data_IF_050592070778
#
_entry.id   IF_050592070778
#
_cell.length_a   1.000
_cell.length_b   1.000
_cell.length_c   1.000
_cell.angle_alpha   90.00
_cell.angle_beta   90.00
_cell.angle_gamma   90.00
#
_symmetry.space_group_name_H-M   'P 1'
#
loop_
_entity.id
_entity.type
_entity.pdbx_description
1 polymer ?
#
# COMPACT_ATOMS: atom_id res chain seq x y z
N UNK A 1 20.63 2.95 -18.01
CA UNK A 1 19.36 2.90 -19.57
C UNK A 1 18.64 1.96 -19.04
N UNK A 2 17.27 2.28 -18.63
CA UNK A 2 16.60 1.19 -17.74
C UNK A 2 15.32 0.88 -19.81
N UNK A 3 15.40 -0.55 -19.83
CA UNK A 3 14.51 -0.56 -20.70
C UNK A 3 13.74 0.21 -20.85
N UNK A 4 12.36 0.50 -21.69
CA UNK A 4 11.03 0.96 -21.85
C UNK A 4 10.11 -0.60 -22.10
N UNK A 5 9.47 -0.66 -21.90
CA UNK A 5 8.77 -2.50 -21.40
C UNK A 5 7.75 -1.17 -22.83
N UNK A 6 7.94 -1.59 -24.04
CA UNK A 6 6.57 -0.91 -24.98
C UNK A 6 5.79 -2.20 -24.97
N UNK A 7 5.10 -2.66 -24.54
CA UNK A 7 3.77 -3.02 -24.86
C UNK A 7 2.80 -2.73 -24.59
N UNK A 8 2.16 -2.60 -25.56
CA UNK A 8 0.68 -1.83 -25.68
C UNK A 8 -0.41 -2.46 -24.96
N UNK A 9 -0.59 -2.50 -23.66
CA UNK A 9 -2.05 -2.08 -23.01
C UNK A 9 -3.08 -1.14 -23.47
N UNK A 10 -3.99 -1.24 -24.38
CA UNK A 10 -5.12 -0.81 -24.70
C UNK A 10 -5.60 -0.19 -23.80
N UNK A 11 -5.86 1.42 -23.69
CA UNK A 11 -6.25 1.56 -22.39
C UNK A 11 -8.01 1.61 -21.80
N UNK A 12 -7.92 0.53 -21.00
CA UNK A 12 -8.88 0.62 -20.33
C UNK A 12 -10.32 0.98 -20.45
N UNK A 13 -11.54 0.40 -20.93
CA UNK A 13 -12.67 1.00 -21.52
C UNK A 13 -13.40 1.34 -19.99
N UNK A 14 -13.42 3.07 -19.89
CA UNK A 14 -14.06 3.47 -18.69
C UNK A 14 -15.36 4.05 -18.99
N UNK A 15 -16.20 3.37 -17.87
CA UNK A 15 -17.77 4.10 -18.06
C UNK A 15 -17.80 4.51 -16.58
N UNK A 16 -18.17 5.98 -17.28
CA UNK A 16 -19.60 6.31 -15.81
C UNK A 16 -20.97 5.00 -15.58
N UNK A 17 -21.18 5.18 -13.86
CA UNK A 17 -21.93 4.26 -13.78
C UNK A 17 -23.58 4.00 -14.00
N UNK A 18 -24.17 5.49 -14.82
CA UNK A 18 -25.50 5.95 -15.12
C UNK A 18 -26.09 5.81 -13.85
N UNK A 19 -27.04 5.03 -14.34
CA UNK A 19 -27.97 4.48 -12.86
C UNK A 19 -27.45 3.90 -11.51
N UNK A 20 -26.15 3.49 -11.84
CA UNK A 20 -25.62 2.40 -10.84
C UNK A 20 -25.90 0.71 -11.66
N UNK A 21 -24.83 0.33 -10.73
CA UNK A 21 -24.63 -1.11 -11.11
C UNK A 21 -24.92 -2.54 -9.77
N UNK A 22 -24.96 -3.23 -10.19
CA UNK A 22 -25.13 -4.33 -8.83
C UNK A 22 -23.50 -5.43 -9.27
N UNK A 23 -22.81 -5.67 -8.30
CA UNK A 23 -21.72 -6.74 -8.31
C UNK A 23 -22.08 -8.40 -7.77
N UNK A 24 -22.49 -9.16 -8.56
CA UNK A 24 -23.05 -10.47 -7.95
C UNK A 24 -21.66 -11.53 -8.00
N UNK A 25 -21.42 -12.21 -6.71
CA UNK A 25 -20.40 -13.36 -6.79
C UNK A 25 -20.18 -13.68 -5.02
N UNK A 26 -19.27 -14.13 -5.00
CA UNK A 26 -18.16 -14.31 -3.26
C UNK A 26 -18.62 -13.09 -2.83
N UNK A 27 -18.93 -12.40 -2.20
CA UNK A 27 -19.02 -11.06 -1.51
C UNK A 27 -17.66 -11.31 -0.20
N UNK A 28 -16.53 -10.90 -0.24
CA UNK A 28 -16.22 -10.63 0.94
C UNK A 28 -16.07 -8.90 0.89
N UNK A 29 -16.59 -8.53 2.55
CA UNK A 29 -16.98 -7.40 2.80
C UNK A 29 -15.17 -6.50 3.24
N UNK A 30 -14.20 -7.32 3.57
CA UNK A 30 -13.17 -6.83 4.34
C UNK A 30 -13.10 -7.45 5.79
N UNK A 31 -11.92 -6.81 6.13
CA UNK A 31 -11.86 -7.22 7.69
C UNK A 31 -11.76 -8.68 8.25
N UNK A 32 -12.65 -8.89 9.05
CA UNK A 32 -12.93 -10.53 9.75
C UNK A 32 -14.00 -10.99 8.87
N UNK A 33 -15.16 -10.36 8.35
CA UNK A 33 -15.55 -10.99 7.47
C UNK A 33 -15.59 -12.57 6.80
N UNK A 34 -16.95 -12.92 6.82
CA UNK A 34 -16.87 -13.81 6.30
C UNK A 34 -17.38 -14.24 4.62
N UNK A 35 -17.11 -14.60 3.78
CA UNK A 35 -17.30 -14.69 2.66
C UNK A 35 -18.73 -15.21 2.28
N UNK A 36 -19.86 -14.77 1.45
CA UNK A 36 -20.79 -15.62 1.22
C UNK A 36 -21.33 -15.24 0.04
N UNK A 37 -22.31 -15.70 -0.53
CA UNK A 37 -22.67 -15.94 -2.30
C UNK A 37 -23.58 -14.46 -1.71
N UNK A 38 -23.75 -13.43 -2.59
CA UNK A 38 -24.16 -12.11 -2.63
C UNK A 38 -24.05 -11.39 -3.64
N UNK A 39 -24.41 -10.07 -3.37
CA UNK A 39 -24.57 -9.19 -3.96
C UNK A 39 -24.05 -7.83 -3.53
N UNK A 40 -23.49 -6.83 -4.12
CA UNK A 40 -22.97 -5.44 -4.02
C UNK A 40 -23.41 -4.43 -5.05
N UNK A 41 -24.24 -3.68 -4.48
CA UNK A 41 -25.31 -2.58 -5.32
C UNK A 41 -24.99 -1.12 -5.21
N UNK A 42 -24.54 -0.55 -5.84
CA UNK A 42 -23.38 0.95 -6.36
C UNK A 42 -24.62 1.62 -6.86
N UNK A 43 -24.71 3.03 -6.35
CA UNK A 43 -25.39 4.03 -7.33
C UNK A 43 -24.75 4.66 -8.97
N UNK A 44 -24.99 5.51 -9.67
CA UNK A 44 -24.44 5.87 -10.27
C UNK A 44 -23.52 7.33 -9.82
N UNK A 45 -23.70 7.09 -8.72
CA UNK A 45 -22.73 8.47 -8.14
C UNK A 45 -21.07 7.65 -7.04
N UNK A 46 -21.62 6.42 -7.33
CA UNK A 46 -20.46 5.50 -7.27
C UNK A 46 -20.20 4.96 -5.55
N UNK A 47 -21.63 5.44 -5.05
CA UNK A 47 -21.67 5.20 -3.22
C UNK A 47 -22.16 3.47 -3.31
N UNK A 48 -21.80 2.86 -2.58
CA UNK A 48 -22.07 1.44 -1.97
C UNK A 48 -23.83 1.82 -1.56
N UNK A 49 -24.92 1.46 -1.64
CA UNK A 49 -25.97 1.86 -1.41
C UNK A 49 -26.78 0.17 -0.76
N UNK A 50 -26.05 -0.83 -1.20
CA UNK A 50 -26.32 -2.47 -0.58
C UNK A 50 -25.34 -3.26 -0.60
N UNK A 51 -25.27 -3.89 0.48
CA UNK A 51 -24.07 -4.98 0.25
C UNK A 51 -24.85 -6.57 1.07
N UNK A 52 -25.09 -7.86 1.11
CA UNK A 52 -25.49 -8.68 1.52
C UNK A 52 -26.09 -10.12 0.54
N UNK A 53 -26.33 -11.11 0.99
CA UNK A 53 -26.73 -11.96 0.40
C UNK A 53 -27.72 -12.00 -0.57
N UNK A 54 -27.12 -12.54 -1.62
CA UNK A 54 -28.01 -12.44 -2.81
C UNK A 54 -29.85 -12.48 -3.31
N UNK A 55 -30.59 -13.86 -2.19
CA UNK A 55 -31.66 -13.75 -2.13
C UNK A 55 -32.67 -12.89 -1.09
N UNK A 56 -31.94 -12.24 -0.82
CA UNK A 56 -32.38 -10.74 0.25
C UNK A 56 -32.45 -9.33 -0.26
N UNK A 57 -32.78 -9.18 -1.93
CA UNK A 57 -32.73 -8.30 -2.41
C UNK A 57 -33.49 -8.38 -3.70
N UNK A 58 -34.46 -8.16 -4.26
CA UNK A 58 -35.24 -7.88 -5.34
C UNK A 58 -34.45 -6.78 -6.46
N UNK A 59 -33.52 -6.68 -7.27
CA UNK A 59 -32.95 -6.07 -8.29
C UNK A 59 -34.06 -5.24 -9.29
N UNK A 60 -34.14 -3.98 -9.30
CA UNK A 60 -34.85 -3.43 -10.68
C UNK A 60 -34.26 -4.28 -12.23
N UNK A 61 -35.19 -4.56 -12.54
CA UNK A 61 -35.16 -5.67 -14.18
C UNK A 61 -34.15 -4.81 -14.94
N UNK A 62 -34.05 -3.35 -14.90
CA UNK A 62 -33.00 -2.61 -15.76
C UNK A 62 -31.97 -2.10 -14.84
N UNK A 63 -31.23 -2.85 -14.10
CA UNK A 63 -30.41 -2.69 -13.55
C UNK A 63 -29.12 -3.13 -14.34
N UNK A 64 -27.59 -3.25 -14.52
CA UNK A 64 -26.88 -4.08 -14.90
C UNK A 64 -26.42 -5.13 -14.02
N UNK A 65 -25.91 -5.80 -14.18
CA UNK A 65 -25.08 -7.03 -13.19
C UNK A 65 -24.20 -7.57 -13.72
N UNK A 66 -23.27 -7.27 -13.19
CA UNK A 66 -21.81 -7.54 -13.28
C UNK A 66 -21.67 -8.73 -12.29
N UNK A 67 -20.88 -9.78 -12.99
CA UNK A 67 -20.17 -11.31 -12.05
C UNK A 67 -21.74 -12.68 -12.23
N UNK A 68 -21.37 -13.07 -11.42
CA UNK A 68 -21.80 -14.67 -11.01
C UNK A 68 -21.91 -15.13 -10.05
N UNK A 69 -21.77 -16.81 -10.59
CA UNK A 69 -21.41 -17.67 -9.65
C UNK A 69 -19.47 -17.94 -10.37
N UNK A 70 -19.35 -17.94 -9.47
CA UNK A 70 -17.62 -18.21 -9.34
C UNK A 70 -16.79 -17.02 -9.91
N UNK A 71 -17.51 -15.83 -9.28
CA UNK A 71 -16.97 -14.53 -9.18
C UNK A 71 -16.42 -14.49 -7.50
N UNK A 72 -15.59 -13.10 -7.58
CA UNK A 72 -15.22 -13.14 -6.17
C UNK A 72 -15.39 -11.31 -5.95
N UNK A 73 -15.86 -10.58 -4.97
CA UNK A 73 -16.28 -9.43 -4.88
C UNK A 73 -15.79 -8.87 -3.90
N UNK A 74 -14.73 -7.65 -3.68
CA UNK A 74 -14.00 -7.23 -2.72
C UNK A 74 -13.49 -6.17 -2.95
N UNK A 75 -12.95 -5.32 -1.52
CA UNK A 75 -12.41 -4.07 -1.43
C UNK A 75 -11.43 -4.13 -2.64
N UNK A 76 -11.11 -2.63 -3.56
CA UNK A 76 -9.79 -2.95 -4.21
C UNK A 76 -8.66 -2.83 -3.07
N UNK A 77 -7.61 -3.22 -3.62
CA UNK A 77 -5.80 -3.52 -3.29
C UNK A 77 -5.40 -1.96 -2.72
N UNK A 78 -5.03 -1.84 -1.76
CA UNK A 78 -3.72 -0.53 -1.49
C UNK A 78 -2.46 -0.81 -1.64
N UNK A 79 -1.24 -0.65 -2.14
CA UNK A 79 -0.14 -0.91 -1.95
C UNK A 79 0.33 0.41 -0.97
N UNK A 80 0.41 -0.51 -0.21
CA UNK A 80 0.84 0.79 0.93
C UNK A 80 2.77 1.10 0.72
N UNK A 81 3.62 0.66 0.03
CA UNK A 81 5.20 0.93 -0.18
C UNK A 81 5.13 0.54 -1.62
N UNK A 82 5.26 1.90 -2.52
CA UNK A 82 5.95 1.66 -4.12
C UNK A 82 6.30 2.70 -4.08
N UNK A 83 7.60 3.06 -5.15
CA UNK A 83 8.06 4.07 -6.04
C UNK A 83 8.16 4.99 -6.89
N UNK A 84 6.48 5.33 -7.66
CA UNK A 84 6.25 5.36 -8.30
C UNK A 84 6.76 6.19 -10.05
N UNK A 85 8.32 6.75 -9.29
CA UNK A 85 8.85 7.21 -9.98
C UNK A 85 9.68 5.72 -11.41
N UNK A 86 9.68 4.56 -10.96
CA UNK A 86 9.85 3.20 -11.74
C UNK A 86 8.92 3.06 -12.02
N UNK A 87 7.54 2.87 -11.53
CA UNK A 87 6.64 1.84 -12.38
C UNK A 87 5.37 2.73 -13.08
N UNK A 88 5.21 3.73 -12.89
CA UNK A 88 4.23 5.09 -13.40
C UNK A 88 2.60 4.38 -12.75
N UNK A 89 2.07 5.15 -11.75
CA UNK A 89 0.58 4.82 -11.52
C UNK A 89 -0.06 4.42 -11.97
N UNK A 90 -0.36 4.87 -13.36
CA UNK A 90 -1.22 4.58 -14.18
C UNK A 90 -1.55 3.16 -14.39
N UNK A 91 -0.50 1.97 -14.32
CA UNK A 91 -0.65 0.61 -14.46
C UNK A 91 -1.34 -0.19 -13.08
N UNK A 92 -1.39 0.90 -11.95
CA UNK A 92 -2.07 0.16 -10.97
C UNK A 92 -3.40 -0.13 -10.95
N UNK A 93 -4.33 0.76 -11.18
CA UNK A 93 -5.50 0.48 -10.62
C UNK A 93 -6.36 -0.45 -12.00
N UNK A 94 -6.28 -0.54 -13.46
CA UNK A 94 -6.43 -1.59 -13.98
C UNK A 94 -5.97 -2.71 -13.26
N UNK A 95 -4.81 -3.02 -12.65
CA UNK A 95 -4.22 -4.29 -12.03
C UNK A 95 -5.36 -4.52 -10.25
N UNK A 96 -6.24 -3.98 -10.27
CA UNK A 96 -6.58 -4.06 -9.01
C UNK A 96 -6.69 -3.13 -7.80
N UNK A 97 -5.54 -1.96 -7.91
CA UNK A 97 -5.13 -1.63 -6.89
C UNK A 97 -5.63 0.04 -7.01
N UNK A 98 -6.44 0.08 -6.37
CA UNK A 98 -7.07 1.43 -5.85
C UNK A 98 -6.83 2.35 -5.36
N UNK A 99 -5.31 2.32 -4.17
CA UNK A 99 -4.52 3.66 -4.02
C UNK A 99 -3.56 2.89 -4.07
N UNK A 100 -2.38 3.70 -3.53
CA UNK A 100 -1.08 3.08 -3.70
C UNK A 100 -0.61 4.20 -2.37
N UNK A 101 0.84 4.03 -1.84
CA UNK A 101 1.79 5.73 -1.12
C UNK A 101 2.64 5.43 -1.48
N UNK A 102 2.99 6.33 -2.12
CA UNK A 102 4.26 6.62 -2.90
C UNK A 102 5.64 6.92 -1.58
N UNK A 103 6.61 6.09 -1.39
CA UNK A 103 7.66 6.59 0.02
C UNK A 103 9.28 6.91 -1.14
N UNK A 104 8.87 7.54 -1.72
CA UNK A 104 10.20 7.97 -2.24
C UNK A 104 10.07 8.51 -3.65
N UNK A 105 9.90 9.93 -3.60
CA UNK A 105 10.18 10.27 -5.19
C UNK A 105 10.75 11.93 -4.84
N UNK A 106 11.56 12.76 -6.40
CA UNK A 106 11.27 13.92 -6.42
C UNK A 106 10.47 14.63 -5.97
N UNK A 107 10.50 15.60 -5.66
CA UNK A 107 9.63 16.75 -5.32
C UNK A 107 8.49 16.89 -5.96
N UNK A 108 8.84 17.23 -7.64
CA UNK A 108 7.67 17.62 -8.34
C UNK A 108 6.47 16.38 -8.90
N UNK A 109 7.64 15.29 -9.19
CA UNK A 109 6.71 13.89 -9.19
C UNK A 109 5.98 13.74 -7.83
N UNK A 110 5.91 13.45 -6.86
CA UNK A 110 5.25 13.65 -5.57
C UNK A 110 3.93 14.40 -5.65
N UNK A 111 4.43 16.10 -5.64
CA UNK A 111 3.38 16.64 -5.79
C UNK A 111 2.37 16.86 -7.00
N UNK A 112 2.72 16.02 -8.01
CA UNK A 112 2.05 15.86 -8.91
C UNK A 112 1.28 14.39 -9.06
N UNK A 113 1.78 13.40 -8.30
CA UNK A 113 0.83 12.30 -8.05
C UNK A 113 -0.24 12.82 -6.90
N UNK A 114 0.46 12.88 -5.70
CA UNK A 114 -0.68 13.73 -5.03
C UNK A 114 -2.15 14.24 -5.14
N UNK A 115 -3.08 12.75 -4.20
CA UNK A 115 -4.67 12.60 -5.11
C UNK A 115 -5.10 14.21 -3.56
N UNK A 116 -4.45 13.93 -2.71
CA UNK A 116 -4.97 14.83 -1.26
C UNK A 116 -6.46 14.35 -0.86
N UNK A 117 -7.35 15.11 -0.31
CA UNK A 117 -8.37 15.21 -0.70
C UNK A 117 -9.73 14.91 -1.81
N UNK A 118 -8.73 15.07 -3.19
CA UNK A 118 -10.11 15.21 -4.34
C UNK A 118 -9.50 14.16 -5.04
N UNK A 119 -10.21 14.05 -6.07
CA UNK A 119 -10.70 12.90 -7.09
C UNK A 119 -8.90 12.84 -7.63
N UNK A 120 -8.65 11.20 -7.80
CA UNK A 120 -7.42 11.48 -8.69
C UNK A 120 -8.04 11.70 -10.18
N UNK A 121 -6.89 11.67 -11.18
CA UNK A 121 -7.15 12.13 -12.21
C UNK A 121 -7.83 10.28 -13.04
N UNK A 122 -8.48 11.06 -14.15
CA UNK A 122 -9.38 9.39 -14.39
C UNK A 122 -7.99 8.58 -14.87
N UNK A 123 -8.28 7.06 -14.61
CA UNK A 123 -7.46 5.81 -14.55
C UNK A 123 -6.05 5.86 -13.80
N UNK A 124 -6.34 6.42 -12.70
CA UNK A 124 -5.08 6.73 -11.76
C UNK A 124 -5.33 6.18 -10.13
N UNK A 125 -4.89 5.49 -9.80
CA UNK A 125 -5.30 4.78 -8.41
C UNK A 125 -4.91 6.57 -7.60
N UNK A 126 -5.67 5.94 -6.56
CA UNK A 126 -5.49 7.46 -5.14
C UNK A 126 -4.14 7.21 -4.80
N UNK A 127 -3.10 8.31 -4.31
CA UNK A 127 -1.81 8.46 -4.52
C UNK A 127 -1.88 9.78 -3.20
N UNK A 128 -1.19 8.63 -1.85
CA UNK A 128 -0.57 9.09 -0.68
C UNK A 128 0.98 9.45 -1.34
N UNK A 129 1.55 10.86 -0.40
CA UNK A 129 3.29 10.39 -0.97
C UNK A 129 3.16 11.47 0.50
N UNK A 130 5.08 10.32 0.77
CA UNK A 130 5.88 10.69 1.30
C UNK A 130 7.32 12.35 0.65
N UNK A 131 7.07 12.44 -0.80
CA UNK A 131 7.87 13.22 -1.15
C UNK A 131 9.24 12.78 -1.35
N UNK A 132 10.19 13.53 -0.59
CA UNK A 132 11.96 13.17 -0.70
C UNK A 132 12.07 12.48 0.45
N UNK A 133 12.99 11.60 0.83
CA UNK A 133 13.57 10.50 1.67
C UNK A 133 13.96 11.28 2.71
N UNK A 134 14.15 11.59 4.20
CA UNK A 134 15.19 12.49 4.77
C UNK A 134 16.05 11.21 5.24
N UNK A 135 17.32 11.71 5.04
CA UNK A 135 18.69 10.73 5.39
C UNK A 135 20.07 11.90 6.00
N UNK A 136 20.76 11.11 6.35
CA UNK A 136 22.03 11.81 6.74
C UNK A 136 22.39 12.37 5.07
N UNK A 137 23.46 13.49 5.49
CA UNK A 137 24.23 13.67 4.04
C UNK A 137 24.94 12.73 4.18
N UNK A 138 24.75 12.07 2.21
CA UNK A 138 25.35 11.09 2.17
C UNK A 138 25.25 10.02 2.58
N UNK A 139 24.17 9.51 2.78
CA UNK A 139 23.27 8.40 3.31
C UNK A 139 22.63 7.95 2.11
N UNK A 140 22.35 6.50 2.67
CA UNK A 140 20.62 6.11 1.46
C UNK A 140 20.03 7.03 1.42
N UNK A 141 18.81 6.82 0.06
CA UNK A 141 19.18 6.47 -1.46
C UNK A 141 20.63 7.17 -2.13
N UNK A 142 20.98 8.08 -1.69
CA UNK A 142 21.69 9.47 -2.32
C UNK A 142 22.41 9.24 -3.10
N UNK A 143 23.37 8.17 -2.68
CA UNK A 143 24.44 7.50 -3.70
C UNK A 143 23.79 6.18 -4.78
N UNK A 144 22.47 5.88 -5.04
CA UNK A 144 21.80 4.75 -5.70
C UNK A 144 21.10 5.03 -6.58
N UNK A 145 20.10 4.51 -6.64
CA UNK A 145 18.98 4.66 -7.56
C UNK A 145 18.38 6.27 -6.72
N UNK A 146 18.34 6.85 -5.64
CA UNK A 146 17.77 7.85 -5.34
C UNK A 146 18.37 8.87 -5.83
N UNK A 147 20.07 8.82 -6.78
CA UNK A 147 20.60 10.08 -6.64
C UNK A 147 20.18 11.28 -7.19
N UNK A 148 18.87 11.00 -8.05
CA UNK A 148 18.62 12.61 -8.64
C UNK A 148 17.29 12.81 -7.92
N UNK A 149 17.30 13.74 -6.44
CA UNK A 149 16.47 14.28 -5.76
C UNK A 149 15.39 13.47 -5.15
N UNK A 150 15.81 12.31 -5.41
CA UNK A 150 14.79 11.54 -4.22
C UNK A 150 15.31 11.41 -2.80
N UNK A 151 16.09 12.27 -1.93
CA UNK A 151 16.76 12.38 -1.10
C UNK A 151 16.61 13.66 -0.93
N UNK A 152 16.69 13.99 0.59
CA UNK A 152 17.01 14.94 1.24
C UNK A 152 17.59 15.21 2.66
N UNK A 153 18.57 15.72 3.20
CA UNK A 153 19.43 15.78 3.79
C UNK A 153 19.51 16.40 5.28
N UNK A 154 19.50 16.12 6.32
CA UNK A 154 19.42 16.26 7.49
C UNK A 154 20.66 16.16 8.50
N UNK A 155 21.49 17.06 8.44
CA UNK A 155 22.85 16.45 9.18
C UNK A 155 22.58 17.31 10.68
N UNK A 156 21.57 18.10 11.38
CA UNK A 156 21.84 18.24 13.01
C UNK A 156 19.84 18.17 13.14
N UNK A 157 20.01 17.72 14.33
CA UNK A 157 18.44 18.39 14.98
C UNK A 157 17.72 19.79 14.31
N UNK A 158 18.04 20.84 14.08
CA UNK A 158 17.75 22.13 13.78
C UNK A 158 17.65 21.62 11.92
N UNK A 159 18.57 21.19 11.29
CA UNK A 159 18.06 20.98 9.82
C UNK A 159 17.18 19.86 9.56
N UNK A 160 16.96 18.77 10.28
CA UNK A 160 16.11 17.74 10.25
C UNK A 160 14.52 18.46 10.28
N UNK A 161 14.46 19.83 11.76
CA UNK A 161 13.33 20.29 11.85
C UNK A 161 13.07 21.10 10.77
N UNK A 162 13.94 21.57 10.15
CA UNK A 162 14.00 22.70 9.17
C UNK A 162 12.77 21.97 7.91
N UNK A 163 13.52 20.07 7.11
CA UNK A 163 13.35 19.52 6.12
C UNK A 163 12.06 19.48 6.65
N UNK A 164 11.91 18.89 7.80
CA UNK A 164 10.60 18.37 7.87
C UNK A 164 9.19 19.60 7.74
N UNK A 165 9.40 20.91 8.11
CA UNK A 165 8.25 21.52 7.85
C UNK A 165 8.41 22.12 6.29
N UNK A 166 9.57 21.58 5.31
CA UNK A 166 9.47 22.23 4.24
C UNK A 166 8.86 21.16 3.58
N UNK A 167 8.55 19.51 4.01
CA UNK A 167 7.46 18.63 3.24
C UNK A 167 6.58 18.88 3.97
N UNK A 168 6.42 19.27 4.99
CA UNK A 168 4.88 19.48 5.19
C UNK A 168 4.06 20.48 4.79
N UNK A 169 4.86 21.57 4.21
CA UNK A 169 4.51 22.69 3.26
C UNK A 169 4.53 22.36 2.11
N UNK A 170 4.96 21.50 1.64
CA UNK A 170 4.77 20.67 -0.06
C UNK A 170 3.69 20.16 0.11
N UNK A 171 2.60 19.86 1.39
CA UNK A 171 1.60 18.92 1.61
C UNK A 171 2.01 17.90 1.69
N UNK A 172 3.28 16.69 1.38
CA UNK A 172 2.94 15.47 2.04
C UNK A 172 2.11 15.07 2.94
N UNK A 173 1.89 13.48 2.49
CA UNK A 173 0.96 12.65 3.95
C UNK A 173 1.70 12.28 4.40
N UNK A 174 3.03 12.05 4.61
CA UNK A 174 3.71 11.05 5.76
C UNK A 174 5.29 11.90 5.75
N UNK A 175 5.62 11.54 6.75
CA UNK A 175 7.29 11.38 6.46
C UNK A 175 8.33 10.26 6.46
N UNK A 176 8.93 9.97 5.44
CA UNK A 176 9.74 8.70 4.98
C UNK A 176 11.61 8.91 5.38
N UNK A 177 11.40 8.62 6.40
CA UNK A 177 13.39 8.32 6.94
C UNK A 177 13.78 7.02 6.40
N UNK A 178 15.40 7.41 6.03
CA UNK A 178 16.57 6.01 5.66
C UNK A 178 16.97 5.77 7.19
N UNK A 179 16.86 4.80 7.19
CA UNK A 179 18.19 4.05 8.37
C UNK A 179 18.51 3.10 7.90
N UNK A 180 19.79 3.31 7.15
CA UNK A 180 20.43 2.21 6.03
C UNK A 180 21.99 2.16 6.47
N UNK A 181 23.00 1.72 6.89
CA UNK A 181 24.21 1.57 7.00
C UNK A 181 24.93 0.81 6.23
N UNK A 182 24.18 0.09 5.28
CA UNK A 182 24.72 -1.24 3.95
C UNK A 182 25.38 -0.33 3.20
N UNK A 183 26.88 -0.96 2.88
CA UNK A 183 28.04 -0.21 2.12
C UNK A 183 28.68 0.82 2.92
N UNK A 184 28.40 1.07 3.98
CA UNK A 184 28.97 2.34 5.02
C UNK A 184 28.77 3.54 4.85
N UNK A 185 27.17 3.57 4.29
CA UNK A 185 26.54 4.89 4.33
C UNK A 185 26.19 5.55 5.74
N UNK A 186 26.50 6.73 5.66
CA UNK A 186 26.19 7.60 6.65
C UNK A 186 24.56 7.28 6.94
N UNK A 187 24.33 7.24 8.70
CA UNK A 187 23.10 6.99 8.96
C UNK A 187 22.49 8.28 10.00
N UNK A 188 21.57 9.00 9.73
CA UNK A 188 20.94 9.90 10.33
C UNK A 188 21.07 9.55 11.87
N UNK A 189 22.03 10.29 12.75
CA UNK A 189 21.81 10.12 14.35
C UNK A 189 20.40 10.58 14.96
N UNK A 190 20.73 9.22 16.45
CA UNK A 190 19.46 9.59 17.44
C UNK A 190 18.76 11.32 17.26
N UNK A 191 19.56 11.58 17.41
CA UNK A 191 18.94 13.57 17.92
C UNK A 191 18.52 14.27 16.24
N UNK A 192 19.07 13.29 15.54
CA UNK A 192 18.15 13.94 14.25
C UNK A 192 17.14 13.01 13.91
N UNK A 193 16.69 11.95 14.15
CA UNK A 193 15.90 11.10 14.21
C UNK A 193 14.41 11.51 14.69
N UNK A 194 14.59 11.40 15.95
CA UNK A 194 14.27 12.45 17.01
C UNK A 194 13.23 13.71 16.77
N UNK A 195 14.40 14.38 16.28
CA UNK A 195 13.70 15.40 15.89
C UNK A 195 13.16 15.81 14.56
N UNK A 196 12.88 14.72 13.60
CA UNK A 196 12.11 14.38 12.30
C UNK A 196 10.78 13.39 13.28
N UNK A 197 10.89 12.89 14.01
CA UNK A 197 9.75 12.07 14.48
C UNK A 197 8.65 13.76 15.47
N UNK A 198 9.90 14.39 16.32
CA UNK A 198 8.87 15.20 17.15
C UNK A 198 8.44 16.12 16.18
N UNK A 199 8.81 16.60 15.02
CA UNK A 199 8.51 17.96 14.22
C UNK A 199 7.44 17.18 13.14
N UNK A 200 7.34 16.21 12.55
CA UNK A 200 6.24 15.67 11.94
C UNK A 200 4.94 15.15 12.60
N UNK A 201 5.36 15.13 13.62
CA UNK A 201 4.07 15.25 14.93
C UNK A 201 3.03 16.34 15.30
N UNK A 202 4.25 17.42 15.44
CA UNK A 202 3.69 18.14 15.78
C UNK A 202 3.10 18.78 14.64
N UNK A 203 3.07 18.56 13.54
CA UNK A 203 2.79 19.08 12.03
C UNK A 203 1.70 17.87 11.54
N UNK A 204 1.11 16.73 12.41
CA UNK A 204 0.43 15.74 12.34
C UNK A 204 0.29 14.73 11.01
N UNK A 205 1.71 14.70 10.91
CA UNK A 205 2.27 13.97 9.86
C UNK A 205 2.75 12.35 10.66
N UNK A 206 2.22 11.45 10.29
CA UNK A 206 3.14 9.86 10.62
C UNK A 206 4.55 9.83 10.17
N UNK A 207 5.22 9.39 10.77
CA UNK A 207 6.95 8.93 10.40
C UNK A 207 7.33 7.35 9.90
N UNK A 208 7.55 6.68 8.91
CA UNK A 208 7.61 5.85 8.03
C UNK A 208 9.36 5.41 8.49
N UNK A 209 9.86 4.61 8.55
CA UNK A 209 11.47 4.39 8.82
C UNK A 209 11.36 2.91 8.19
N UNK A 210 12.64 3.06 7.10
CA UNK A 210 13.50 2.12 6.58
C UNK A 210 14.50 1.91 7.43
N UNK A 211 14.57 0.53 8.00
CA UNK A 211 15.14 0.03 8.96
C UNK A 211 15.30 -1.69 9.01
N UNK A 212 16.51 -2.27 8.50
CA UNK A 212 16.87 -3.32 8.11
C UNK A 212 16.92 -4.57 9.04
N UNK A 213 18.01 -3.32 10.09
CA UNK A 213 19.01 -4.01 11.09
C UNK A 213 18.19 -4.09 12.29
N UNK A 214 18.55 -4.97 13.20
CA UNK A 214 18.05 -5.06 14.95
C UNK A 214 18.62 -3.62 15.34
N UNK A 215 19.69 -2.96 15.20
CA UNK A 215 20.22 -1.62 15.62
C UNK A 215 19.10 -0.38 14.90
N UNK A 216 18.97 -0.60 13.73
CA UNK A 216 17.93 0.41 13.21
C UNK A 216 16.81 0.60 13.46
N UNK A 217 16.37 -0.38 13.76
CA UNK A 217 14.91 -0.62 14.08
C UNK A 217 14.85 -0.16 15.81
N UNK A 218 15.96 -0.37 16.39
CA UNK A 218 15.67 0.02 17.80
C UNK A 218 15.88 1.56 17.52
N UNK A 219 16.64 2.06 16.82
CA UNK A 219 16.88 3.51 16.80
C UNK A 219 16.04 4.32 16.08
N UNK A 220 14.90 3.40 15.15
CA UNK A 220 13.74 4.23 15.01
C UNK A 220 12.76 3.97 16.12
N UNK A 221 12.63 2.82 17.06
CA UNK A 221 11.84 2.72 17.93
C UNK A 221 12.06 3.70 19.33
N UNK A 222 13.26 4.18 19.56
CA UNK A 222 14.01 5.21 20.20
C UNK A 222 13.34 6.35 20.09
N UNK A 223 12.87 6.66 18.59
CA UNK A 223 12.69 7.70 18.12
C UNK A 223 11.27 8.29 18.17
N UNK A 224 10.23 7.16 18.21
CA UNK A 224 8.83 7.18 18.49
C UNK A 224 8.50 6.94 17.15
N UNK A 225 9.13 6.39 16.08
CA UNK A 225 8.35 6.48 14.82
C UNK A 225 7.03 5.26 14.55
N UNK A 226 6.12 5.67 13.81
CA UNK A 226 5.06 5.62 13.38
C UNK A 226 4.74 3.78 13.22
N UNK A 227 5.96 4.03 11.74
CA UNK A 227 5.75 2.60 11.05
C UNK A 227 7.54 1.98 10.55
N UNK A 228 7.77 0.92 10.76
CA UNK A 228 8.45 0.19 9.63
C UNK A 228 8.23 0.02 8.41
N UNK A 229 9.09 0.20 7.74
CA UNK A 229 8.82 -0.29 5.97
C UNK A 229 9.60 -0.85 5.61
N UNK A 230 9.41 -2.04 5.61
CA UNK A 230 10.28 -3.11 5.40
C UNK A 230 10.77 -4.40 6.25
N UNK A 231 9.82 -5.70 6.29
CA UNK A 231 10.30 -6.54 7.17
C UNK A 231 11.82 -6.39 7.35
N UNK A 232 12.14 -6.17 8.63
CA UNK A 232 13.63 -6.16 8.72
C UNK A 232 15.06 -7.45 8.16
N UNK A 233 15.61 -7.94 7.63
CA UNK A 233 16.07 -8.61 6.90
C UNK A 233 17.42 -9.25 7.81
N UNK A 234 17.77 -8.67 8.58
CA UNK A 234 18.44 -9.34 9.98
C UNK A 234 17.47 -9.88 10.81
N UNK A 235 18.20 -11.09 11.51
CA UNK A 235 16.96 -12.15 12.25
C UNK A 235 17.06 -11.48 13.55
N UNK A 236 15.98 -11.27 14.06
CA UNK A 236 15.21 -10.70 15.63
C UNK A 236 15.56 -11.35 16.24
N UNK A 237 16.09 -11.14 17.38
CA UNK A 237 15.71 -12.03 18.38
C UNK A 237 14.57 -11.53 19.06
N UNK A 238 13.80 -12.64 20.40
CA UNK A 238 12.84 -12.55 20.69
C UNK A 238 12.28 -11.11 21.55
N UNK A 239 13.08 -10.37 22.33
CA UNK A 239 13.41 -9.52 23.09
C UNK A 239 13.29 -8.05 22.03
N UNK A 240 13.63 -8.25 21.15
CA UNK A 240 13.20 -7.05 19.70
C UNK A 240 11.61 -7.32 19.02
N UNK A 241 11.48 -8.51 18.97
CA UNK A 241 10.18 -8.63 18.22
C UNK A 241 9.36 -7.94 19.69
N UNK A 242 9.11 -8.22 20.61
CA UNK A 242 8.36 -7.90 21.51
C UNK A 242 8.35 -6.66 22.08
N UNK A 243 9.29 -5.84 21.57
CA UNK A 243 9.95 -4.49 21.61
C UNK A 243 8.95 -4.27 20.73
N UNK A 244 8.92 -4.14 19.16
CA UNK A 244 8.00 -3.70 18.39
C UNK A 244 6.71 -4.14 18.60
N UNK A 245 6.40 -4.88 19.10
CA UNK A 245 4.60 -5.61 19.43
C UNK A 245 4.27 -4.32 20.63
N UNK A 246 4.98 -4.66 21.76
CA UNK A 246 5.19 -3.47 22.53
C UNK A 246 4.62 -1.84 22.38
N UNK A 247 5.34 -1.32 21.30
CA UNK A 247 5.17 -0.27 20.25
C UNK A 247 4.12 -0.15 20.10
N UNK A 248 3.29 -1.18 19.14
CA UNK A 248 2.14 -1.34 18.45
C UNK A 248 2.82 -0.78 17.34
N UNK A 249 3.92 -0.56 16.72
CA UNK A 249 4.16 0.03 15.45
C UNK A 249 3.72 -1.00 14.48
N UNK A 250 3.31 -1.18 12.93
CA UNK A 250 2.65 -1.69 12.29
C UNK A 250 4.28 -1.99 11.12
N UNK A 251 4.52 -2.84 10.53
CA UNK A 251 5.26 -3.21 9.41
C UNK A 251 4.94 -3.58 8.01
N UNK A 252 5.28 -2.78 7.49
CA UNK A 252 4.92 -3.29 5.81
C UNK A 252 5.77 -4.16 5.29
N UNK A 253 5.38 -5.16 4.69
CA UNK A 253 6.33 -6.22 4.24
C UNK A 253 6.98 -6.32 2.91
N UNK A 254 6.95 -5.84 2.21
CA UNK A 254 7.85 -5.80 1.10
C UNK A 254 8.52 -7.32 1.20
N UNK A 255 7.65 -8.39 1.08
CA UNK A 255 8.75 -9.90 1.88
C UNK A 255 9.18 -10.30 0.54
N UNK A 256 8.49 -10.09 -1.02
CA UNK A 256 8.73 -10.49 -2.45
C UNK A 256 10.11 -10.12 -2.64
N UNK A 257 10.35 -8.28 -2.70
CA UNK A 257 11.63 -7.84 -2.92
C UNK A 257 12.66 -8.48 -2.46
N UNK A 258 12.56 -8.69 -1.17
CA UNK A 258 13.82 -9.37 -0.41
C UNK A 258 14.22 -10.56 -0.97
N UNK A 259 13.24 -11.41 -1.06
CA UNK A 259 13.39 -12.83 -1.64
C UNK A 259 14.16 -12.76 -3.07
N UNK A 260 13.48 -11.55 -4.16
CA UNK A 260 14.38 -11.61 -5.34
C UNK A 260 15.86 -11.01 -5.02
N UNK A 261 15.97 -10.44 -3.70
CA UNK A 261 17.18 -9.94 -3.54
C UNK A 261 18.07 -10.89 -2.72
N UNK A 262 17.46 -12.55 -2.77
CA UNK A 262 18.41 -13.12 -1.81
C UNK A 262 18.36 -13.20 -0.22
N UNK A 263 17.49 -12.40 0.15
CA UNK A 263 17.73 -12.20 1.77
C UNK A 263 16.08 -12.27 2.44
N UNK A 264 15.59 -13.25 1.78
CA UNK A 264 13.89 -13.04 1.88
C UNK A 264 13.38 -14.56 3.71
N UNK A 265 14.99 -15.05 3.38
CA UNK A 265 14.65 -16.05 4.44
C UNK A 265 14.47 -15.35 5.86
N UNK A 266 15.14 -14.59 6.14
CA UNK A 266 15.32 -13.63 7.03
C UNK A 266 13.88 -13.08 7.46
N UNK A 267 13.73 -11.99 6.72
CA UNK A 267 12.38 -11.63 6.43
C UNK A 267 11.53 -12.30 6.78
N UNK A 268 11.18 -13.55 5.66
CA UNK A 268 9.60 -13.82 6.49
C UNK A 268 9.84 -14.99 7.48
N UNK A 269 11.13 -15.51 8.45
CA UNK A 269 10.75 -15.79 9.29
C UNK A 269 10.93 -14.49 10.58
N UNK A 270 11.19 -13.45 10.30
CA UNK A 270 11.09 -12.25 11.26
C UNK A 270 9.46 -11.71 10.96
N UNK A 271 8.63 -11.87 9.67
CA UNK A 271 7.50 -11.88 9.76
C UNK A 271 6.88 -12.75 10.42
N UNK A 272 7.08 -14.12 10.37
CA UNK A 272 6.24 -15.04 10.94
C UNK A 272 6.36 -14.68 13.00
N UNK A 273 7.30 -14.11 13.38
CA UNK A 273 7.63 -13.94 14.65
C UNK A 273 6.85 -12.38 14.70
N UNK A 274 6.83 -11.49 14.09
CA UNK A 274 6.47 -10.70 14.21
C UNK A 274 4.79 -10.39 14.37
N UNK A 275 4.34 -11.36 13.17
CA UNK A 275 2.57 -11.88 13.16
C UNK A 275 2.37 -12.26 14.59
N UNK A 276 2.99 -13.94 14.90
CA UNK A 276 2.79 -14.12 16.29
C UNK A 276 2.88 -13.75 17.44
N UNK A 277 3.94 -12.40 17.37
CA UNK A 277 3.44 -11.45 18.75
C UNK A 277 2.54 -10.35 18.95
N UNK A 278 1.05 -10.23 17.89
CA UNK A 278 0.47 -9.68 17.58
C UNK A 278 0.69 -8.25 16.54
N UNK A 279 1.99 -7.81 16.47
CA UNK A 279 2.55 -7.30 15.02
C UNK A 279 1.38 -6.92 13.60
N UNK A 280 1.11 -5.80 13.67
CA UNK A 280 0.41 -5.63 12.21
C UNK A 280 1.16 -5.82 11.08
N UNK A 281 0.91 -6.24 10.33
CA UNK A 281 1.71 -6.77 8.68
C UNK A 281 0.97 -5.87 7.93
N UNK A 282 1.07 -5.62 7.31
CA UNK A 282 0.78 -4.61 6.09
C UNK A 282 1.45 -5.00 4.99
N UNK A 283 0.36 -4.78 3.61
CA UNK A 283 0.75 -5.57 2.45
C UNK A 283 2.26 -3.65 1.50
N UNK A 284 2.92 -4.39 0.83
CA UNK A 284 3.21 -3.40 0.21
C UNK A 284 4.47 -4.46 -0.71
N UNK A 285 4.49 -3.59 -1.83
CA UNK A 285 5.41 -4.71 -2.75
C UNK A 285 6.81 -3.94 -3.20
N UNK A 286 6.79 -2.86 -2.48
CA UNK A 286 8.33 -1.78 -2.99
C UNK A 286 8.29 -2.15 -4.49
N UNK A 287 6.98 -1.28 -4.97
CA UNK A 287 7.66 -1.24 -6.82
C UNK A 287 8.32 -0.41 -7.08
N UNK A 288 9.40 -0.73 -7.95
CA UNK A 288 10.77 0.42 -8.76
C UNK A 288 11.63 -1.21 -8.20
N UNK A 289 11.73 -1.94 -7.57
CA UNK A 289 12.76 -2.79 -7.59
C UNK A 289 12.42 -4.36 -8.50
N UNK A 290 13.73 -4.76 -8.43
CA UNK A 290 13.55 -6.00 -9.50
C UNK A 290 12.77 -7.02 -8.78
N UNK A 291 11.97 -7.07 -10.42
CA UNK A 291 11.09 -8.53 -10.33
C UNK A 291 9.77 -7.89 -9.64
N UNK A 292 9.74 -6.47 -8.96
CA UNK A 292 8.03 -5.88 -8.77
C UNK A 292 7.92 -5.26 -10.55
N UNK A 293 6.39 -5.50 -10.45
CA UNK A 293 4.97 -5.28 -11.09
C UNK A 293 4.44 -4.19 -10.74
N UNK A 294 3.65 -3.07 -11.23
CA UNK A 294 2.34 -2.89 -11.04
C UNK A 294 1.19 -4.01 -10.98
N UNK A 295 0.28 -3.35 -10.00
CA UNK A 295 -1.04 -4.35 -9.65
C UNK A 295 -0.41 -4.88 -8.93
N UNK A 296 -1.73 -5.90 -8.10
CA UNK A 296 -1.32 -6.85 -7.01
C UNK A 296 -0.54 -7.77 -7.22
N UNK A 297 0.82 -8.01 -5.89
CA UNK A 297 1.54 -9.11 -6.31
C UNK A 297 1.20 -10.30 -5.61
N UNK A 298 0.72 -10.93 -6.17
CA UNK A 298 -0.02 -12.36 -5.56
C UNK A 298 1.27 -13.25 -4.67
N UNK A 299 2.84 -13.00 -5.07
CA UNK A 299 3.64 -13.37 -4.46
C UNK A 299 3.51 -12.87 -3.05
N UNK A 300 3.32 -11.64 -3.05
CA UNK A 300 3.75 -10.73 -1.43
C UNK A 300 2.40 -11.35 -0.66
N UNK A 301 1.18 -11.13 -1.03
CA UNK A 301 -0.02 -11.90 -1.11
C UNK A 301 0.62 -13.33 0.10
N UNK A 302 1.08 -14.43 -0.54
CA UNK A 302 1.58 -15.87 -0.57
C UNK A 302 2.35 -16.06 0.64
N UNK A 303 3.50 -14.99 0.70
CA UNK A 303 4.35 -14.71 1.46
C UNK A 303 3.90 -13.68 2.88
N UNK A 304 2.32 -13.53 2.92
CA UNK A 304 1.82 -12.71 4.26
C UNK A 304 0.95 -13.99 4.76
N UNK A 305 0.23 -14.45 4.03
CA UNK A 305 0.00 -15.58 4.18
C UNK A 305 0.82 -16.93 4.98
N UNK A 306 2.36 -17.02 4.52
CA UNK A 306 2.93 -17.67 4.89
C UNK A 306 3.44 -17.50 5.94
N UNK A 307 3.52 -16.37 6.51
CA UNK A 307 3.66 -15.93 8.00
C UNK A 307 3.25 -16.24 9.06
N UNK A 308 1.91 -17.02 8.71
CA UNK A 308 0.96 -17.29 9.64
C UNK A 308 -0.51 -16.24 9.29
N UNK A 309 -0.86 -15.07 8.76
CA UNK A 309 -1.90 -14.38 8.14
C UNK A 309 -2.88 -15.36 7.61
N UNK A 310 -2.66 -15.83 7.26
CA UNK A 310 -3.57 -16.99 6.11
C UNK A 310 -4.19 -16.24 5.25
N UNK A 311 -4.77 -16.98 4.40
CA UNK A 311 -5.34 -16.14 2.72
C UNK A 311 -6.13 -14.98 2.55
N UNK A 312 -6.92 -15.12 3.77
CA UNK A 312 -8.05 -13.77 3.92
C UNK A 312 -7.47 -12.82 4.77
N UNK A 313 -6.44 -13.29 5.97
CA UNK A 313 -5.62 -11.92 6.66
C UNK A 313 -4.70 -11.46 5.03
N UNK A 314 -3.64 -12.24 5.06
CA UNK A 314 -3.05 -11.39 3.41
C UNK A 314 -3.90 -10.31 2.78
N UNK A 315 -5.32 -10.90 2.55
CA UNK A 315 -5.93 -10.20 1.70
C UNK A 315 -6.57 -8.43 2.84
N UNK A 316 -6.87 -8.99 3.94
CA UNK A 316 -7.10 -8.24 4.99
C UNK A 316 -5.56 -6.79 5.16
N UNK A 317 -4.13 -7.80 5.18
CA UNK A 317 -3.48 -6.53 5.08
C UNK A 317 -3.26 -5.86 3.68
N UNK A 318 -3.85 -6.38 2.75
CA UNK A 318 -3.52 -5.61 1.25
C UNK A 318 -4.81 -4.64 1.65
N UNK A 319 -6.14 -4.71 1.73
CA UNK A 319 -6.85 -3.68 2.21
C UNK A 319 -7.38 -2.89 3.21
N UNK A 320 -7.97 -3.09 4.45
CA UNK A 320 -8.17 -2.34 5.47
C UNK A 320 -6.72 -2.14 5.97
N UNK A 321 -5.90 -3.16 6.04
CA UNK A 321 -4.34 -2.74 6.63
C UNK A 321 -3.66 -1.60 5.72
N UNK A 322 -3.68 -1.57 4.66
CA UNK A 322 -2.85 -1.23 3.82
C UNK A 322 -3.59 0.40 3.83
N UNK A 323 -4.88 0.09 3.79
CA UNK A 323 -5.80 1.41 3.66
C UNK A 323 -5.74 2.46 5.06
N UNK A 324 -5.39 2.41 6.21
CA UNK A 324 -4.70 2.36 7.08
C UNK A 324 -3.13 3.14 7.04
N UNK A 325 -2.58 2.35 6.96
CA UNK A 325 -1.18 2.70 6.67
C UNK A 325 -1.26 3.77 5.39
N UNK A 326 -2.28 3.90 4.51
CA UNK A 326 -2.26 4.96 3.48
C UNK A 326 -3.06 6.50 4.22
N UNK A 327 -3.63 5.97 5.22
CA UNK A 327 -4.59 7.33 5.21
C UNK A 327 -5.72 7.63 4.52
N UNK A 328 -6.06 6.45 4.77
CA UNK A 328 -7.42 6.13 3.27
C UNK A 328 -8.38 4.91 3.89
N UNK A 329 -8.97 4.81 4.86
CA UNK A 329 -9.22 3.83 5.67
C UNK A 329 -10.83 4.74 5.66
N UNK A 330 -10.85 5.90 5.41
CA UNK A 330 -12.57 6.21 5.76
C UNK A 330 -12.65 6.00 4.49
N UNK A 331 -11.97 5.81 3.70
CA UNK A 331 -12.78 5.75 2.04
C UNK A 331 -12.90 4.44 1.51
N UNK A 332 -11.87 3.54 1.04
CA UNK A 332 -11.39 2.15 1.20
C UNK A 332 -10.99 1.01 2.10
N UNK A 333 -10.89 -0.08 1.79
CA UNK A 333 -10.35 -0.74 2.54
C UNK A 333 -11.52 -1.94 2.84
N UNK A 334 -12.83 -1.69 3.01
CA UNK A 334 -13.55 -2.14 3.40
C UNK A 334 -15.27 -2.17 2.33
N UNK A 335 -16.18 -3.08 2.49
CA UNK A 335 -17.07 -2.65 1.76
C UNK A 335 -18.13 -2.42 2.67
N UNK A 336 -18.95 -1.13 2.27
CA UNK A 336 -19.88 -0.46 3.82
C UNK A 336 -20.45 -0.03 3.02
N UNK A 337 -22.17 -0.04 3.38
CA UNK A 337 -23.33 0.76 2.88
C UNK A 337 -22.93 2.06 3.22
N UNK A 338 -23.34 2.78 2.34
CA UNK A 338 -23.13 4.52 2.64
C UNK A 338 -21.58 5.47 2.30
N UNK A 339 -20.63 4.27 1.74
CA UNK A 339 -19.07 4.53 1.60
C UNK A 339 -18.64 4.39 0.03
N UNK A 340 -18.05 5.09 -0.81
CA UNK A 340 -17.17 4.99 -2.14
C UNK A 340 -17.13 3.52 -2.72
N UNK A 341 -17.52 3.16 -3.20
CA UNK A 341 -17.30 1.40 -4.22
C UNK A 341 -16.09 2.19 -4.75
N UNK A 342 -15.05 1.46 -3.68
CA UNK A 342 -13.33 1.11 -4.48
C UNK A 342 -13.38 -0.14 -4.70
N UNK A 343 -13.85 -1.13 -5.27
CA UNK A 343 -14.04 -2.78 -5.71
C UNK A 343 -13.35 -3.05 -6.22
N UNK A 344 -13.39 -4.61 -6.50
CA UNK A 344 -12.73 -5.55 -7.53
C UNK A 344 -13.73 -6.39 -7.95
N UNK A 345 -13.74 -6.82 -8.84
CA UNK A 345 -14.28 -8.48 -9.17
C UNK A 345 -13.30 -8.88 -10.19
N UNK A 346 -13.26 -10.47 -9.36
CA UNK A 346 -12.59 -11.26 -10.07
C UNK A 346 -13.15 -12.60 -10.72
N UNK A 347 -13.07 -12.81 -11.60
CA UNK A 347 -12.99 -14.07 -11.99
C UNK A 347 -12.36 -15.52 -11.39
N UNK A 348 -12.94 -16.08 -10.43
CA UNK A 348 -12.25 -17.12 -9.44
C UNK A 348 -11.94 -16.49 -8.35
N UNK A 349 -12.16 -17.46 -7.39
CA UNK A 349 -11.58 -17.15 -5.70
C UNK A 349 -10.40 -17.04 -5.56
N UNK A 350 -9.76 -15.70 -5.29
CA UNK A 350 -8.35 -15.28 -4.79
C UNK A 350 -7.47 -15.91 -3.38
N UNK A 351 -8.87 -16.75 -2.69
CA UNK A 351 -7.99 -17.14 -1.50
C UNK A 351 -7.88 -18.69 -2.09
N UNK A 352 -8.22 -18.98 -3.08
CA UNK A 352 -7.48 -20.49 -3.66
C UNK A 352 -6.95 -20.60 -4.59
N UNK A 353 -6.96 -19.70 -5.48
CA UNK A 353 -5.83 -19.29 -6.40
C UNK A 353 -5.60 -17.64 -6.46
N UNK A 354 -4.56 -17.09 -5.75
CA UNK A 354 -4.20 -16.37 -5.53
C UNK A 354 -3.56 -15.16 -7.43
N UNK A 355 -3.78 -16.23 -8.47
CA UNK A 355 -3.18 -15.68 -9.59
C UNK A 355 -4.57 -15.03 -9.96
N UNK A 356 -5.78 -15.13 -10.00
CA UNK A 356 -6.73 -14.16 -10.42
C UNK A 356 -6.54 -12.65 -10.45
N UNK A 357 -5.64 -12.06 -9.30
CA UNK A 357 -5.15 -10.94 -9.55
C UNK A 357 -4.71 -10.68 -10.58
N UNK A 358 -4.00 -11.14 -11.32
CA UNK A 358 -3.29 -10.67 -12.99
C UNK A 358 -4.20 -9.85 -13.67
N UNK A 359 -5.04 -10.23 -13.44
CA UNK A 359 -6.72 -9.90 -14.71
C UNK A 359 -8.12 -9.48 -14.09
N UNK A 360 -8.23 -8.69 -13.48
CA UNK A 360 -9.74 -8.57 -12.75
C UNK A 360 -10.44 -8.35 -13.74
N UNK A 361 -11.75 -9.29 -13.36
CA UNK A 361 -12.99 -8.48 -14.29
C UNK A 361 -13.38 -7.17 -14.71
N UNK A 362 -13.24 -7.07 -13.52
CA UNK A 362 -13.61 -5.24 -13.30
C UNK A 362 -12.74 -4.34 -11.89
N UNK A 363 -12.97 -3.31 -11.85
CA UNK A 363 -12.68 -2.15 -11.03
C UNK A 363 -13.28 -1.30 -10.93
N UNK A 364 -13.86 -0.94 -9.79
CA UNK A 364 -14.69 0.37 -9.55
C UNK A 364 -14.07 1.13 -8.96
N UNK A 365 -14.23 2.71 -8.95
CA UNK A 365 -13.25 3.63 -8.25
C UNK A 365 -13.54 4.91 -8.58
N UNK A 366 -13.83 5.89 -7.68
CA UNK A 366 -14.31 7.22 -7.87
C UNK A 366 -16.09 7.56 -8.64
N UNK A 367 -16.63 6.25 -8.45
CA UNK A 367 -17.49 6.12 -9.59
C UNK A 367 -17.98 5.70 -10.81
N UNK A 368 -16.43 5.21 -11.47
CA UNK A 368 -16.32 4.76 -12.42
C UNK A 368 -15.98 3.15 -12.59
N UNK A 369 -16.79 2.78 -13.57
CA UNK A 369 -16.06 1.36 -13.58
C UNK A 369 -15.03 1.56 -14.87
N UNK A 370 -14.01 0.49 -14.70
CA UNK A 370 -13.12 0.12 -15.33
C UNK A 370 -13.06 -1.52 -15.68
N UNK A 371 -12.80 -1.71 -16.92
CA UNK A 371 -12.80 -3.20 -17.47
C UNK A 371 -11.61 -3.10 -18.27
N UNK A 372 -10.91 -3.96 -18.21
CA UNK A 372 -9.70 -4.46 -19.02
C UNK A 372 -10.15 -5.07 -19.95
N UNK A 373 -9.53 -4.80 -21.07
CA UNK A 373 -10.09 -5.09 -22.27
C UNK A 373 -8.97 -6.99 -22.66
N UNK A 374 -10.18 -7.58 -22.68
CA UNK A 374 -9.78 -8.92 -22.81
C UNK A 374 -9.06 -9.17 -23.72
#
# INVERSE_FOLDING_TARGET
MVPRVSGGLRAPVRQGLGRGLALRGTVWQGGDAVPYDGLVVVAGDGTVTWSGPAGRLDLPNDLPVLGGAGCWVGPGVIDAHVHLAFGGPEHALPAGVVGVRDLGAPREHALAWRTGAGRPPAGMPRVAVAGRIVTAPGGYPSHSWGAHGFAVFAGSAEAAATVVRDLAADGVDLVKIALEPGAGWPVPQPPVVRAVVDTAHRLGLPVAAHALTAEMVSRALDAGVDELVHTPVQRLAEPMVDRIAAAGVPVVSTLQTFFSGGQGRAAAANAADLHAAGVPLVYGTDLGNAGTRPGVDPRELDRLADAGLGRLGALRAATEGAARAAGMHGRTGRIEVGRPAELVLLCGDPVVEPGVWRHPAAVLTDGRLLRPEG
#
